data_IF_253135056198
#
_entry.id   IF_253135056198
#
_cell.length_a   1.000
_cell.length_b   1.000
_cell.length_c   1.000
_cell.angle_alpha   90.00
_cell.angle_beta   90.00
_cell.angle_gamma   90.00
#
_symmetry.space_group_name_H-M   'P 1'
#
loop_
_entity.id
_entity.type
_entity.pdbx_description
1 polymer ?
#
# COMPACT_ATOMS: atom_id res chain seq x y z
N UNK A 1 -5.90 20.88 -7.65
CA UNK A 1 -4.70 20.12 -7.49
C UNK A 1 -5.55 18.73 -7.43
N UNK A 2 -5.48 17.95 -8.18
CA UNK A 2 -5.62 16.20 -7.75
C UNK A 2 -5.04 15.61 -7.02
N UNK A 3 -5.97 15.19 -6.13
CA UNK A 3 -5.36 14.06 -4.89
C UNK A 3 -5.70 12.94 -5.17
N UNK A 4 -5.18 12.18 -5.29
CA UNK A 4 -4.62 10.57 -5.28
C UNK A 4 -4.74 9.94 -3.73
N UNK A 5 -5.63 9.10 -3.16
CA UNK A 5 -5.92 8.22 -1.91
C UNK A 5 -5.93 7.07 -2.09
N UNK A 6 -4.74 6.34 -1.78
CA UNK A 6 -4.90 4.66 -1.81
C UNK A 6 -5.01 4.52 -0.49
N UNK A 7 -6.05 3.68 -0.04
CA UNK A 7 -6.57 2.95 1.52
C UNK A 7 -6.63 1.65 1.45
N UNK A 8 -6.20 1.28 2.51
CA UNK A 8 -6.12 -0.07 2.49
C UNK A 8 -6.02 -0.51 4.23
N UNK A 9 -6.34 -1.68 5.11
CA UNK A 9 -7.29 -1.69 5.89
C UNK A 9 -6.64 -2.20 7.02
N UNK A 10 -5.02 -3.07 7.04
CA UNK A 10 -4.04 -3.53 8.32
C UNK A 10 -3.63 -2.01 9.25
N UNK A 11 -3.59 -1.04 8.63
CA UNK A 11 -3.85 0.31 9.15
C UNK A 11 -4.55 1.49 9.66
N UNK A 12 -5.45 0.75 9.44
CA UNK A 12 -6.91 1.49 10.05
C UNK A 12 -7.00 1.81 11.33
N UNK A 13 -7.33 2.75 12.03
CA UNK A 13 -7.53 3.14 13.14
C UNK A 13 -8.18 2.53 14.09
N UNK A 14 -7.84 1.81 14.87
CA UNK A 14 -8.72 1.02 15.86
C UNK A 14 -8.70 -0.71 15.58
N UNK A 15 -7.94 -1.15 13.90
CA UNK A 15 -7.90 -2.18 14.01
C UNK A 15 -6.22 -2.83 14.11
N UNK A 16 -6.45 -4.41 14.62
CA UNK A 16 -5.24 -4.92 15.01
C UNK A 16 -4.81 -6.23 14.60
N UNK A 17 -5.76 -6.80 14.38
CA UNK A 17 -5.86 -8.24 14.13
C UNK A 17 -6.48 -8.69 12.92
N UNK A 18 -5.88 -10.13 12.11
CA UNK A 18 -6.28 -10.11 10.99
C UNK A 18 -7.68 -10.68 10.75
N UNK A 19 -8.22 -11.08 11.83
CA UNK A 19 -9.70 -10.48 11.56
C UNK A 19 -11.26 -9.73 12.32
N UNK A 20 -10.01 -8.66 11.99
CA UNK A 20 -10.47 -7.59 11.84
C UNK A 20 -10.46 -6.97 10.17
N UNK A 21 -9.74 -7.48 9.38
CA UNK A 21 -9.73 -7.76 7.84
C UNK A 21 -10.11 -8.51 7.00
N UNK A 22 -10.57 -9.02 7.67
CA UNK A 22 -11.08 -10.38 6.46
C UNK A 22 -12.40 -11.01 6.51
N UNK A 23 -13.11 -11.20 5.35
CA UNK A 23 -14.50 -11.47 5.40
C UNK A 23 -14.99 -11.94 6.42
N UNK A 24 -14.07 -13.51 6.44
CA UNK A 24 -14.41 -14.33 7.55
C UNK A 24 -14.46 -13.69 9.31
N UNK A 25 -14.05 -12.81 9.27
CA UNK A 25 -14.32 -12.27 11.08
C UNK A 25 -15.25 -11.69 10.91
N UNK A 26 -15.49 -11.92 12.18
CA UNK A 26 -17.16 -11.09 12.71
C UNK A 26 -17.58 -9.79 12.94
N UNK A 27 -16.35 -9.28 13.06
CA UNK A 27 -16.70 -7.65 12.81
C UNK A 27 -16.11 -7.12 11.77
N UNK A 28 -15.74 -7.90 10.74
CA UNK A 28 -15.52 -7.11 9.11
C UNK A 28 -16.40 -6.07 8.48
N UNK A 29 -17.81 -6.56 8.71
CA UNK A 29 -18.40 -5.70 8.41
C UNK A 29 -18.55 -3.91 8.86
N UNK A 30 -18.68 -3.94 10.29
CA UNK A 30 -18.40 -2.83 11.07
C UNK A 30 -17.08 -2.23 10.69
N UNK A 31 -15.99 -2.79 10.23
CA UNK A 31 -15.15 -2.58 10.27
C UNK A 31 -14.52 -1.87 9.24
N UNK A 32 -15.06 -2.21 8.04
CA UNK A 32 -15.07 -1.57 6.80
C UNK A 32 -15.57 -0.15 7.02
N UNK A 33 -17.09 -0.04 7.74
CA UNK A 33 -17.19 1.26 8.26
C UNK A 33 -16.53 2.39 9.02
N UNK A 34 -14.76 1.65 9.99
CA UNK A 34 -13.83 2.27 10.46
C UNK A 34 -13.00 2.87 9.33
N UNK A 35 -12.73 1.90 7.92
CA UNK A 35 -11.86 2.33 7.04
C UNK A 35 -12.21 3.61 6.23
N UNK A 36 -13.81 3.52 5.93
CA UNK A 36 -14.45 4.58 4.64
C UNK A 36 -14.38 5.62 5.89
N UNK A 37 -14.52 5.77 7.13
CA UNK A 37 -14.94 6.67 7.89
C UNK A 37 -13.25 7.79 8.03
N UNK A 38 -12.11 6.67 7.72
CA UNK A 38 -10.91 7.42 8.16
C UNK A 38 -10.24 7.59 6.59
N UNK A 39 -10.81 7.42 5.50
CA UNK A 39 -10.38 8.01 3.99
C UNK A 39 -11.38 8.88 4.41
N UNK A 40 -12.89 9.09 4.63
CA UNK A 40 -13.72 10.25 4.92
C UNK A 40 -12.73 11.56 5.56
N UNK A 41 -11.89 11.00 6.29
CA UNK A 41 -10.90 12.46 7.40
C UNK A 41 -9.69 12.40 6.33
N UNK A 42 -9.23 11.76 5.76
CA UNK A 42 -8.22 12.55 4.84
C UNK A 42 -8.73 12.96 3.16
N UNK A 43 -9.93 12.51 2.50
CA UNK A 43 -11.08 13.31 1.53
C UNK A 43 -10.73 14.78 2.63
N UNK A 44 -11.86 15.16 3.44
CA UNK A 44 -11.76 16.02 4.02
C UNK A 44 -10.62 16.97 4.02
N UNK A 45 -9.89 16.23 4.70
CA UNK A 45 -8.80 17.16 4.89
C UNK A 45 -7.97 17.56 3.23
N UNK A 46 -7.98 16.89 2.65
CA UNK A 46 -7.46 17.22 1.26
C UNK A 46 -8.24 18.34 0.87
N UNK A 47 -9.32 18.56 0.82
CA UNK A 47 -10.21 19.63 0.66
C UNK A 47 -10.12 20.69 1.18
N UNK A 48 -9.92 20.46 2.41
CA UNK A 48 -9.67 21.65 3.18
C UNK A 48 -8.13 22.25 2.86
N UNK A 49 -7.11 21.31 2.48
CA UNK A 49 -6.01 21.64 1.72
C UNK A 49 -6.15 22.76 0.52
N UNK A 50 -7.46 22.62 0.14
CA UNK A 50 -7.71 23.08 -1.48
C UNK A 50 -7.23 22.42 -2.72
N UNK A 51 -7.20 20.68 -2.05
CA UNK A 51 -7.44 19.97 -3.36
C UNK A 51 -9.21 20.52 -4.42
N UNK A 52 -9.14 20.12 -5.45
CA UNK A 52 -10.07 20.29 -6.15
C UNK A 52 -10.89 19.52 -7.03
N UNK A 53 -10.35 18.42 -6.88
CA UNK A 53 -10.56 17.02 -7.20
C UNK A 53 -9.91 15.70 -6.50
N UNK A 54 -10.56 14.74 -5.67
CA UNK A 54 -10.02 13.67 -4.74
C UNK A 54 -10.34 12.25 -5.63
N UNK A 55 -9.90 11.56 -5.94
CA UNK A 55 -9.71 10.03 -6.26
C UNK A 55 -9.05 8.94 -5.18
N UNK A 56 -9.97 8.13 -4.68
CA UNK A 56 -9.51 7.28 -3.86
C UNK A 56 -9.63 6.14 -4.85
N UNK A 57 -8.60 5.09 -4.18
CA UNK A 57 -8.62 3.72 -4.57
C UNK A 57 -8.31 2.66 -3.66
N UNK A 58 -9.17 1.91 -4.00
CA UNK A 58 -9.74 0.35 -3.15
C UNK A 58 -7.90 -0.24 -3.25
N UNK A 59 -7.06 -0.58 -2.25
CA UNK A 59 -6.06 -1.11 -1.91
C UNK A 59 -5.89 -2.52 -1.42
N UNK A 60 -7.06 -2.58 -0.46
CA UNK A 60 -7.10 -4.27 0.52
C UNK A 60 -7.35 -5.39 -0.25
N UNK A 61 -6.75 -6.10 -0.18
CA UNK A 61 -6.81 -7.30 -1.25
C UNK A 61 -8.10 -8.20 -1.01
N UNK A 62 -9.05 -7.61 0.05
CA UNK A 62 -9.94 -8.82 -0.01
C UNK A 62 -11.37 -8.18 -0.14
N UNK A 63 -12.58 -8.95 -0.47
CA UNK A 63 -13.83 -8.96 -1.77
C UNK A 63 -13.30 -8.14 -2.77
N UNK A 64 -12.33 -8.46 -3.57
CA UNK A 64 -11.98 -8.24 -4.73
C UNK A 64 -11.76 -6.26 -4.69
N UNK A 65 -11.49 -6.20 -3.75
CA UNK A 65 -11.46 -4.65 -3.08
C UNK A 65 -12.17 -3.63 -3.70
N UNK A 66 -13.00 -4.55 -2.64
CA UNK A 66 -14.94 -3.96 -2.66
C UNK A 66 -15.22 -3.57 -1.11
N UNK A 67 -14.12 -3.13 -0.66
CA UNK A 67 -14.41 -2.81 1.31
C UNK A 67 -14.98 -1.38 1.58
N UNK A 68 -14.36 -0.07 0.58
CA UNK A 68 -15.25 0.85 1.43
C UNK A 68 -17.45 1.01 1.08
N UNK A 69 -17.67 1.66 1.70
CA UNK A 69 -18.94 1.72 2.01
C UNK A 69 -19.52 2.68 0.90
N UNK A 70 -20.05 2.53 -0.27
CA UNK A 70 -19.74 3.78 -1.42
C UNK A 70 -20.97 4.49 -0.92
N UNK A 71 -21.96 4.55 -0.74
CA UNK A 71 -23.25 4.81 -0.08
C UNK A 71 -22.78 5.78 1.49
N UNK A 72 -21.76 5.47 1.74
CA UNK A 72 -21.07 6.43 3.23
C UNK A 72 -19.78 7.27 3.24
N UNK A 73 -19.03 7.31 2.10
CA UNK A 73 -17.88 7.52 1.19
C UNK A 73 -18.42 8.64 0.47
N UNK A 74 -17.30 9.55 1.47
CA UNK A 74 -17.51 11.23 0.58
C UNK A 74 -18.16 11.70 -1.08
N UNK A 75 -18.80 12.25 -1.31
CA UNK A 75 -19.48 12.38 -2.44
C UNK A 75 -19.05 13.05 -3.43
N UNK A 76 -17.97 13.69 -3.01
CA UNK A 76 -16.95 14.86 -3.57
C UNK A 76 -15.75 14.04 -4.42
N UNK A 77 -15.75 12.76 -3.74
CA UNK A 77 -14.37 11.94 -4.43
C UNK A 77 -15.31 11.15 -5.40
N UNK A 78 -13.94 10.76 -6.11
CA UNK A 78 -14.62 9.33 -7.31
C UNK A 78 -13.86 7.90 -6.68
N UNK A 79 -14.53 7.23 -6.61
CA UNK A 79 -13.68 5.37 -5.97
C UNK A 79 -13.22 4.97 -7.52
N UNK A 80 -12.27 4.12 -7.43
CA UNK A 80 -11.27 3.17 -7.69
C UNK A 80 -11.39 2.14 -7.04
N UNK A 81 -12.40 1.03 -7.41
CA UNK A 81 -12.83 -0.34 -6.91
C UNK A 81 -13.17 -1.29 -7.72
N UNK A 82 -13.05 -2.75 -7.34
CA UNK A 82 -13.14 -3.78 -7.99
C UNK A 82 -11.78 -4.26 -8.39
N UNK A 83 -11.78 -5.77 -8.38
CA UNK A 83 -10.10 -6.30 -8.81
C UNK A 83 -10.65 -6.80 -10.21
N UNK A 84 -9.43 -6.77 -11.42
CA UNK A 84 -9.57 -7.17 -12.73
C UNK A 84 -9.11 -5.25 -13.31
N UNK A 85 -8.74 -4.49 -12.55
CA UNK A 85 -8.31 -3.43 -13.14
C UNK A 85 -7.31 -3.91 -14.12
N UNK A 86 -7.10 -2.09 -15.29
CA UNK A 86 -5.81 -2.72 -16.20
C UNK A 86 -4.78 -2.44 -15.37
N UNK A 87 -3.62 -3.27 -16.04
CA UNK A 87 -2.13 -3.54 -15.33
C UNK A 87 -1.96 -3.73 -13.91
N UNK A 88 -1.28 -3.20 -13.08
CA UNK A 88 -1.16 -3.35 -11.92
C UNK A 88 -2.44 -3.06 -11.27
N UNK A 89 -2.69 -4.02 -10.39
CA UNK A 89 -4.31 -3.93 -9.20
C UNK A 89 -4.14 -2.43 -8.57
N UNK A 90 -3.12 -2.43 -8.16
CA UNK A 90 -2.71 -1.32 -6.74
C UNK A 90 -2.11 0.21 -7.80
N UNK A 91 -2.33 1.18 -7.12
CA UNK A 91 -2.21 2.57 -7.56
C UNK A 91 -2.86 2.36 -9.17
N UNK A 92 -4.00 2.10 -9.08
CA UNK A 92 -4.54 1.90 -10.47
C UNK A 92 -5.33 3.48 -10.47
N UNK A 93 -5.24 3.76 -12.02
CA UNK A 93 -5.88 5.15 -11.92
C UNK A 93 -4.87 6.50 -11.67
N UNK A 94 -3.64 6.15 -11.25
CA UNK A 94 -2.80 6.94 -10.90
C UNK A 94 -2.04 7.54 -12.06
N UNK A 95 -2.24 8.96 -12.57
CA UNK A 95 -2.03 9.21 -13.63
C UNK A 95 -1.02 10.58 -13.11
N UNK A 96 -0.19 10.94 -13.64
CA UNK A 96 1.13 12.37 -13.80
C UNK A 96 0.36 13.76 -13.68
N UNK A 97 -1.12 14.09 -13.84
CA UNK A 97 -1.84 15.14 -13.41
C UNK A 97 -2.29 15.11 -12.20
N UNK A 98 -2.11 14.13 -11.36
CA UNK A 98 -1.75 13.96 -9.34
C UNK A 98 -0.61 14.91 -9.19
N UNK A 99 -1.04 15.77 -8.13
CA UNK A 99 -0.09 17.10 -7.92
C UNK A 99 0.48 16.22 -6.37
N UNK A 100 -0.64 15.04 -5.51
CA UNK A 100 0.09 14.51 -4.58
C UNK A 100 -0.65 12.93 -4.32
N UNK A 101 -0.05 12.04 -3.88
CA UNK A 101 -0.62 10.73 -3.41
C UNK A 101 -0.68 10.68 -1.51
N UNK A 102 -2.07 10.31 -1.53
CA UNK A 102 -1.80 10.06 0.57
C UNK A 102 -2.08 8.81 0.51
N UNK A 103 -1.73 7.74 1.45
CA UNK A 103 -1.56 6.07 1.32
C UNK A 103 -2.35 6.50 3.12
N UNK A 104 -3.18 5.85 3.31
CA UNK A 104 -4.65 5.53 4.62
C UNK A 104 -4.55 4.41 4.68
N UNK A 105 -3.90 4.00 6.06
CA UNK A 105 -4.38 2.95 6.66
C UNK A 105 -3.24 2.02 6.60
N UNK A 106 -2.46 2.33 5.83
CA UNK A 106 -1.42 1.13 5.38
C UNK A 106 -0.36 0.14 6.09
N UNK A 107 0.47 -0.41 6.11
CA UNK A 107 1.08 -1.12 7.11
C UNK A 107 2.17 -1.49 6.64
N UNK A 108 3.21 -2.17 8.10
CA UNK A 108 4.86 -2.07 7.80
C UNK A 108 4.89 -3.14 6.95
N UNK A 109 5.81 -2.99 6.09
CA UNK A 109 6.72 -4.35 5.45
C UNK A 109 7.03 -6.20 5.70
N UNK A 110 6.86 -6.68 5.29
CA UNK A 110 7.53 -8.21 5.32
C UNK A 110 8.41 -8.35 6.07
N UNK A 111 8.81 -8.73 7.26
CA UNK A 111 9.60 -8.73 8.06
C UNK A 111 9.37 -8.00 9.28
N UNK A 112 8.87 -7.29 9.22
CA UNK A 112 8.83 -6.15 10.20
C UNK A 112 8.27 -6.53 11.53
N UNK A 113 9.02 -6.78 13.21
CA UNK A 113 8.44 -7.08 14.45
C UNK A 113 9.50 -6.03 15.30
N UNK A 114 8.15 -5.29 15.73
CA UNK A 114 6.63 -5.11 15.67
C UNK A 114 6.14 -4.65 14.39
N UNK A 115 4.88 -4.49 14.17
CA UNK A 115 4.72 -4.25 13.11
C UNK A 115 3.23 -4.84 12.43
N UNK A 116 1.78 -3.98 13.56
CA UNK A 116 0.93 -4.82 12.69
C UNK A 116 0.51 -5.09 11.75
N UNK A 117 0.12 -6.62 11.69
CA UNK A 117 -0.32 -7.14 10.25
C UNK A 117 0.94 -7.06 9.42
N UNK A 118 2.40 -6.86 9.59
CA UNK A 118 3.14 -6.62 8.32
C UNK A 118 3.07 -7.76 7.74
N UNK A 119 3.18 -7.34 6.43
CA UNK A 119 3.44 -8.29 5.19
C UNK A 119 3.47 -7.01 3.77
N UNK A 120 3.83 -7.53 2.63
CA UNK A 120 4.25 -7.00 1.50
C UNK A 120 3.62 -7.74 0.75
N UNK A 121 2.37 -8.04 -0.25
CA UNK A 121 1.61 -8.37 -0.83
C UNK A 121 0.99 -9.82 -0.42
N UNK A 122 1.39 -10.84 -0.40
CA UNK A 122 1.46 -11.59 -0.01
C UNK A 122 1.93 -12.05 1.79
N UNK A 123 0.92 -11.80 2.74
CA UNK A 123 1.21 -12.04 3.98
C UNK A 123 1.86 -13.94 4.40
N UNK A 124 1.26 -14.76 3.64
CA UNK A 124 1.39 -15.86 3.87
C UNK A 124 3.14 -16.43 3.07
N UNK A 125 2.95 -16.14 1.69
CA UNK A 125 4.39 -16.45 1.15
C UNK A 125 5.60 -15.73 1.46
N UNK A 126 5.55 -14.26 1.41
CA UNK A 126 6.78 -13.46 1.42
C UNK A 126 7.28 -13.33 3.19
N UNK A 127 8.69 -13.64 3.02
CA UNK A 127 9.50 -13.41 4.10
C UNK A 127 9.99 -11.54 3.88
N UNK A 128 10.53 -11.24 2.80
CA UNK A 128 10.77 -10.01 2.37
C UNK A 128 10.73 -9.70 1.00
N UNK A 129 10.49 -8.46 0.89
CA UNK A 129 10.62 -8.15 -0.90
C UNK A 129 11.76 -6.78 -0.83
N UNK A 130 12.64 -7.00 -1.75
CA UNK A 130 13.71 -6.05 -1.92
C UNK A 130 13.93 -5.69 -3.55
N UNK A 131 14.17 -4.33 -3.54
CA UNK A 131 13.85 -3.47 -4.88
C UNK A 131 15.56 -2.39 -4.67
N UNK A 132 15.73 -2.46 -5.79
CA UNK A 132 17.26 -1.87 -5.60
C UNK A 132 18.22 -2.08 -4.47
N UNK A 133 18.31 -3.51 -3.91
CA UNK A 133 18.75 -4.20 -2.83
C UNK A 133 18.10 -3.47 -1.29
N UNK A 134 16.86 -2.84 -1.28
CA UNK A 134 16.79 -2.49 -0.24
C UNK A 134 15.29 -3.27 -0.16
N UNK A 135 15.29 -3.35 1.28
CA UNK A 135 13.76 -3.83 1.74
C UNK A 135 12.94 -3.05 1.19
N UNK A 136 11.35 -3.54 1.28
CA UNK A 136 10.54 -2.98 0.50
C UNK A 136 8.62 -3.77 0.98
N UNK A 137 8.25 -2.36 1.77
CA UNK A 137 6.91 -2.90 2.14
C UNK A 137 6.02 -1.96 0.14
N UNK A 138 4.49 -2.49 0.69
CA UNK A 138 3.57 -1.56 -0.16
C UNK A 138 3.78 -0.32 -0.05
N UNK A 139 3.44 0.39 0.55
CA UNK A 139 3.83 1.99 0.66
C UNK A 139 5.24 2.36 0.25
N UNK A 140 5.86 1.62 0.34
CA UNK A 140 7.72 1.88 -0.02
C UNK A 140 7.90 1.70 -2.00
N UNK A 141 6.56 0.95 -2.70
CA UNK A 141 6.55 0.14 -3.80
C UNK A 141 6.01 1.49 -4.28
N UNK A 142 4.94 1.57 -4.12
CA UNK A 142 3.85 2.65 -4.60
C UNK A 142 4.42 4.51 -4.34
N UNK A 143 5.45 4.29 -3.49
CA UNK A 143 6.17 5.87 -3.41
C UNK A 143 7.07 5.66 -5.04
N UNK A 144 7.93 4.19 -5.27
CA UNK A 144 8.40 4.03 -6.17
C UNK A 144 7.70 4.65 -7.59
N UNK A 145 6.45 3.93 -7.75
CA UNK A 145 5.37 4.05 -8.75
C UNK A 145 4.94 5.48 -8.74
N UNK A 146 4.40 6.26 -7.77
CA UNK A 146 4.35 7.81 -8.11
C UNK A 146 5.58 8.34 -8.24
N UNK A 147 7.09 8.43 -8.17
CA UNK A 147 7.62 9.20 -8.37
C UNK A 147 8.23 8.71 -10.12
N UNK A 148 7.33 7.39 -10.56
CA UNK A 148 7.94 7.52 -11.91
C UNK A 148 7.34 8.25 -12.94
N UNK A 149 5.88 8.76 -12.21
CA UNK A 149 4.26 9.71 -12.64
C UNK A 149 5.03 11.50 -12.06
N UNK A 150 6.61 11.80 -11.33
CA UNK A 150 7.33 13.33 -11.14
C UNK A 150 5.43 13.34 -10.23
N UNK A 151 5.05 12.72 -8.80
CA UNK A 151 3.93 12.91 -8.21
C UNK A 151 4.67 12.34 -6.69
N UNK A 152 4.70 13.29 -5.53
CA UNK A 152 5.33 13.07 -4.40
C UNK A 152 4.19 12.03 -3.73
N UNK A 153 4.57 11.47 -2.31
CA UNK A 153 4.01 11.09 -1.70
C UNK A 153 3.46 11.86 -0.49
N UNK A 154 2.53 12.34 -0.04
CA UNK A 154 2.70 13.48 1.08
C UNK A 154 2.12 13.02 2.44
N UNK A 155 1.73 11.57 2.41
CA UNK A 155 1.02 11.45 4.01
C UNK A 155 0.87 9.87 3.64
N UNK A 156 1.31 9.58 4.80
CA UNK A 156 1.01 8.03 5.57
C UNK A 156 0.55 7.92 6.81
N UNK A 157 -0.28 7.43 6.95
CA UNK A 157 -1.74 6.66 8.10
C UNK A 157 -1.24 5.06 8.33
N UNK A 158 -1.31 4.68 9.57
CA UNK A 158 -0.51 3.74 9.90
C UNK A 158 0.45 3.29 11.43
N UNK A 159 0.24 2.43 11.68
CA UNK A 159 1.38 2.37 12.99
C UNK A 159 2.66 3.12 13.02
N UNK A 160 3.58 3.30 13.88
CA UNK A 160 4.57 3.96 14.08
C UNK A 160 5.52 2.95 12.72
N UNK A 161 5.75 1.90 12.71
CA UNK A 161 6.71 1.24 11.85
C UNK A 161 6.32 1.52 10.37
N UNK A 162 5.30 1.65 10.05
CA UNK A 162 4.73 2.00 8.37
C UNK A 162 5.32 4.04 8.08
N UNK A 163 5.18 4.48 9.28
CA UNK A 163 4.93 5.47 9.34
C UNK A 163 6.81 6.10 9.66
N UNK A 164 7.41 5.06 10.37
CA UNK A 164 9.36 5.42 9.78
C UNK A 164 9.67 4.39 8.97
N UNK A 165 8.74 3.55 8.36
CA UNK A 165 10.07 3.37 6.92
C UNK A 165 9.22 4.26 5.60
N UNK A 166 8.11 4.93 6.07
CA UNK A 166 8.86 6.11 4.81
C UNK A 166 9.14 7.22 4.50
N UNK A 167 9.64 7.37 5.56
CA UNK A 167 10.32 8.43 5.86
C UNK A 167 11.84 8.36 5.33
N UNK A 168 12.32 6.93 5.15
CA UNK A 168 13.61 6.24 4.43
C UNK A 168 13.33 6.75 2.93
N UNK A 169 12.07 7.10 2.31
CA UNK A 169 11.91 7.71 0.65
C UNK A 169 11.56 9.00 0.92
N UNK A 170 10.40 9.31 1.19
CA UNK A 170 9.69 10.53 1.76
C UNK A 170 9.78 11.03 2.90
N UNK A 171 10.94 11.67 3.20
CA UNK A 171 11.32 12.19 4.73
C UNK A 171 10.12 13.21 4.76
N UNK A 172 9.71 14.54 3.45
CA UNK A 172 8.92 15.33 3.52
C UNK A 172 7.17 14.95 3.98
N UNK A 173 6.99 13.28 3.93
CA UNK A 173 5.78 13.36 4.06
C UNK A 173 5.29 13.63 5.46
N UNK A 174 3.82 13.69 5.88
CA UNK A 174 3.42 13.65 6.99
C UNK A 174 3.18 12.92 7.26
N UNK A 175 3.38 11.39 8.36
CA UNK A 175 3.42 10.30 8.61
C UNK A 175 2.34 10.66 9.71
N UNK A 176 1.08 10.27 10.21
CA UNK A 176 0.08 10.15 10.98
C UNK A 176 -0.02 8.66 11.86
N UNK A 177 0.60 8.40 12.98
CA UNK A 177 0.28 7.73 14.04
C UNK A 177 -0.77 7.13 14.48
N UNK A 178 -1.80 6.63 13.90
CA UNK A 178 -2.92 6.25 14.47
C UNK A 178 -2.88 5.25 15.46
N UNK A 179 -1.89 4.58 15.46
CA UNK A 179 -1.86 3.10 16.71
C UNK A 179 -0.64 2.94 17.02
N UNK A 180 0.32 2.28 17.95
CA UNK A 180 1.64 1.60 18.06
C UNK A 180 1.68 0.36 18.22
N UNK A 181 2.38 -0.64 17.39
CA UNK A 181 2.72 -1.87 16.91
C UNK A 181 3.50 -2.13 18.69
N UNK A 182 2.73 -3.01 19.40
CA UNK A 182 3.13 -3.84 20.21
C UNK A 182 3.97 -5.21 19.81
N UNK A 183 3.09 -5.68 19.08
CA UNK A 183 3.52 -7.09 18.42
C UNK A 183 2.95 -6.66 16.99
N UNK A 184 2.84 -7.88 16.30
CA UNK A 184 2.10 -7.84 14.76
C UNK A 184 0.56 -8.44 15.04
N UNK A 185 0.15 -8.36 15.78
CA UNK A 185 -1.21 -8.76 16.50
C UNK A 185 -1.88 -8.08 17.56
N UNK A 186 -0.68 -6.62 18.05
CA UNK A 186 -1.79 -6.42 19.19
C UNK A 186 -0.70 -4.95 19.05
N UNK A 187 -1.46 -4.07 19.90
CA UNK A 187 -1.27 -2.61 19.82
C UNK A 187 -2.14 -1.73 20.55
N UNK A 188 -1.39 -0.41 20.79
CA UNK A 188 -2.27 0.29 21.65
C UNK A 188 -3.06 1.45 20.34
N UNK A 189 -4.04 1.55 20.35
CA UNK A 189 -4.71 2.01 19.37
C UNK A 189 -5.64 4.00 19.67
N UNK A 190 -4.96 4.43 19.07
CA UNK A 190 -6.05 6.06 19.29
C UNK A 190 -7.32 5.76 18.57
N UNK A 191 -8.36 6.25 19.59
CA UNK A 191 -9.80 5.93 19.27
C UNK A 191 -10.03 6.36 18.04
N UNK A 192 -10.84 5.76 17.65
CA UNK A 192 -11.32 5.97 15.57
C UNK A 192 -11.76 7.54 15.36
N UNK A 193 -12.19 7.59 16.44
CA UNK A 193 -12.96 9.28 16.47
C UNK A 193 -11.80 10.86 16.23
N UNK A 194 -10.63 10.12 17.03
CA UNK A 194 -9.33 10.97 17.54
C UNK A 194 -8.58 11.21 16.57
N UNK A 195 -8.47 9.65 16.28
CA UNK A 195 -7.73 9.30 14.93
C UNK A 195 -7.85 10.26 13.67
N UNK A 196 -9.59 10.57 13.32
CA UNK A 196 -9.79 11.24 12.05
C UNK A 196 -9.59 12.92 12.30
N UNK A 197 -9.83 12.98 13.42
CA UNK A 197 -8.98 14.99 13.26
C UNK A 197 -7.26 14.61 12.93
N UNK A 198 -6.84 13.66 13.52
CA UNK A 198 -5.30 13.84 13.62
C UNK A 198 -4.83 13.40 11.75
N UNK A 199 -5.82 12.27 11.01
CA UNK A 199 -5.96 12.19 9.75
C UNK A 199 -6.34 12.80 8.38
N UNK A 200 -7.46 13.93 9.05
CA UNK A 200 -7.75 15.19 8.34
C UNK A 200 -6.50 16.57 8.57
N UNK A 201 -6.54 16.40 9.88
CA UNK A 201 -4.89 17.91 9.64
C UNK A 201 -4.29 17.44 9.00
N UNK A 202 -3.18 15.78 9.02
CA UNK A 202 -2.07 15.67 8.07
C UNK A 202 -2.55 15.42 6.74
N UNK A 203 -3.29 15.01 6.15
CA UNK A 203 -4.24 15.26 4.55
C UNK A 203 -4.58 16.41 4.35
N UNK A 204 -4.69 17.49 4.71
CA UNK A 204 -4.88 19.08 4.64
C UNK A 204 -3.45 19.36 4.83
N UNK A 205 -2.36 19.31 6.19
CA UNK A 205 -0.61 19.85 5.32
C UNK A 205 -0.07 19.57 4.22
N UNK A 206 -0.70 17.94 4.22
CA UNK A 206 0.06 17.72 3.11
C UNK A 206 -0.10 17.86 1.70
N UNK A 207 -1.53 18.31 1.64
CA UNK A 207 -2.04 18.95 0.18
C UNK A 207 -1.74 20.57 0.34
N UNK A 208 -1.47 21.48 1.59
CA UNK A 208 -1.19 22.75 1.75
C UNK A 208 0.19 22.59 1.15
N UNK A 209 1.29 21.45 1.76
CA UNK A 209 2.76 21.82 1.38
C UNK A 209 3.14 21.42 0.01
N UNK A 210 1.91 20.15 -0.45
CA UNK A 210 2.23 20.19 -1.50
C UNK A 210 1.95 20.99 -2.92
N UNK A 211 0.84 21.71 -2.84
CA UNK A 211 0.85 23.23 -3.36
C UNK A 211 1.57 24.38 -3.23
N UNK A 212 2.57 24.29 -2.08
CA UNK A 212 3.42 25.33 -1.62
C UNK A 212 4.90 25.08 -2.57
N UNK A 213 4.92 23.07 -3.09
CA UNK A 213 5.94 22.90 -3.94
C UNK A 213 7.21 22.54 -3.00
N UNK A 214 6.98 22.28 -1.52
CA UNK A 214 7.66 21.27 -0.64
C UNK A 214 7.75 19.97 -0.52
N UNK A 215 7.04 19.13 -1.35
CA UNK A 215 7.44 17.59 -1.36
C UNK A 215 8.53 17.50 -2.73
N UNK A 216 8.83 16.34 -2.78
CA UNK A 216 9.76 15.79 -3.65
C UNK A 216 9.11 14.25 -4.37
N UNK A 217 8.80 13.91 -5.64
CA UNK A 217 8.85 12.76 -5.90
C UNK A 217 10.42 11.98 -6.11
N UNK A 218 9.90 10.87 -5.19
CA UNK A 218 11.12 9.88 -4.88
C UNK A 218 11.52 9.07 -6.35
N UNK A 219 13.04 9.09 -6.62
CA UNK A 219 13.73 8.80 -7.87
C UNK A 219 15.03 8.14 -7.62
N UNK A 220 15.30 7.80 -6.45
CA UNK A 220 16.54 7.41 -6.10
C UNK A 220 17.02 5.83 -6.42
N UNK A 221 15.53 5.10 -6.90
CA UNK A 221 15.95 3.42 -7.17
C UNK A 221 16.68 3.58 -8.69
N UNK A 222 17.21 2.32 -8.96
CA UNK A 222 18.01 2.14 -9.88
C UNK A 222 16.88 1.58 -10.77
N UNK A 223 16.83 2.15 -12.54
CA UNK A 223 16.15 1.75 -13.52
C UNK A 223 17.09 1.00 -14.31
N UNK A 224 16.48 -0.39 -14.55
CA UNK A 224 15.62 -0.84 -14.30
C UNK A 224 15.37 -1.80 -13.59
N UNK A 225 14.52 -1.87 -12.65
CA UNK A 225 14.16 -2.27 -11.11
C UNK A 225 15.14 -3.68 -10.83
N UNK A 226 15.89 -3.77 -9.97
CA UNK A 226 16.13 -5.15 -9.54
C UNK A 226 15.32 -5.56 -8.61
N UNK A 227 14.74 -6.19 -8.55
CA UNK A 227 13.60 -7.27 -7.69
C UNK A 227 13.50 -8.47 -6.63
N UNK A 228 13.80 -8.51 -5.61
CA UNK A 228 14.64 -10.01 -5.00
C UNK A 228 12.72 -10.33 -4.10
N UNK A 229 12.87 -11.03 -4.13
CA UNK A 229 11.56 -12.12 -3.32
C UNK A 229 12.36 -12.70 -2.47
N UNK A 230 12.07 -13.38 -1.61
CA UNK A 230 12.63 -13.92 -0.43
C UNK A 230 11.22 -14.88 0.11
N UNK A 231 10.84 -15.99 -0.04
CA UNK A 231 9.53 -16.33 0.55
C UNK A 231 9.90 -17.00 1.85
N UNK A 232 9.29 -17.09 2.69
CA UNK A 232 8.96 -17.60 4.09
C UNK A 232 9.93 -19.53 4.28
N UNK A 233 9.19 -19.70 2.94
CA UNK A 233 9.16 -21.08 2.84
C UNK A 233 10.08 -21.76 1.89
N UNK A 234 10.22 -22.84 1.11
CA UNK A 234 11.26 -23.40 0.10
C UNK A 234 10.06 -22.86 -0.91
N UNK A 235 10.25 -22.67 -2.40
CA UNK A 235 9.69 -22.13 -3.24
C UNK A 235 8.98 -23.17 -3.77
N UNK A 236 7.84 -23.35 -4.02
CA UNK A 236 6.99 -24.60 -4.27
C UNK A 236 7.25 -25.56 -5.74
N UNK A 237 7.15 -26.26 -5.80
CA UNK A 237 7.34 -27.28 -6.77
C UNK A 237 6.53 -26.77 -8.23
N UNK A 238 5.27 -26.43 -7.93
CA UNK A 238 4.09 -25.91 -8.92
C UNK A 238 4.86 -24.41 -9.56
N UNK A 239 5.69 -23.23 -8.13
CA UNK A 239 5.89 -22.06 -8.79
C UNK A 239 7.16 -22.62 -9.74
N UNK A 240 7.68 -23.47 -9.33
CA UNK A 240 9.21 -23.67 -9.94
C UNK A 240 9.05 -24.27 -11.36
N UNK A 241 7.70 -25.10 -11.35
CA UNK A 241 8.09 -25.26 -12.60
C UNK A 241 7.35 -24.28 -13.63
N UNK A 242 6.57 -23.54 -12.98
CA UNK A 242 5.58 -22.09 -13.80
C UNK A 242 6.85 -21.35 -14.29
N UNK A 243 7.98 -21.25 -13.15
CA UNK A 243 8.93 -20.09 -13.40
C UNK A 243 10.19 -20.73 -14.06
N UNK A 244 10.20 -21.90 -14.60
CA UNK A 244 11.00 -22.65 -15.50
C UNK A 244 10.75 -22.22 -17.01
N UNK A 245 9.63 -21.81 -17.24
CA UNK A 245 8.99 -21.03 -18.67
C UNK A 245 8.62 -19.64 -18.72
N UNK A 246 9.43 -18.93 -17.46
CA UNK A 246 9.29 -17.42 -17.75
C UNK A 246 10.83 -16.90 -17.32
N UNK A 247 11.37 -16.59 -18.44
CA UNK A 247 13.16 -16.46 -18.52
C UNK A 247 13.53 -14.99 -17.42
N UNK A 248 11.95 -14.04 -17.59
CA UNK A 248 12.49 -12.79 -16.38
C UNK A 248 12.84 -13.01 -14.84
N UNK A 249 12.36 -14.22 -15.00
CA UNK A 249 12.61 -14.38 -13.47
C UNK A 249 13.65 -15.96 -13.43
N UNK A 250 14.43 -15.66 -12.15
CA UNK A 250 15.74 -16.43 -11.72
C UNK A 250 15.29 -17.18 -10.36
N UNK A 251 15.10 -18.12 -9.99
CA UNK A 251 15.96 -18.58 -8.65
C UNK A 251 17.13 -18.71 -8.30
N UNK A 252 17.04 -17.80 -7.35
CA UNK A 252 18.94 -17.64 -6.98
C UNK A 252 19.40 -18.60 -5.75
N UNK A 253 17.98 -19.30 -4.77
CA UNK A 253 18.49 -20.25 -4.09
C UNK A 253 16.90 -21.07 -3.45
N UNK A 254 16.65 -21.52 -2.47
CA UNK A 254 16.03 -22.63 -2.49
C UNK A 254 14.58 -21.90 -1.97
N UNK A 255 14.76 -19.90 -1.48
CA UNK A 255 13.47 -19.48 -1.10
C UNK A 255 13.42 -18.20 -1.74
N UNK A 256 14.65 -17.86 -2.93
CA UNK A 256 14.60 -16.71 -3.60
C UNK A 256 14.58 -16.43 -4.65
N UNK A 257 13.91 -15.52 -5.20
CA UNK A 257 13.80 -15.03 -6.56
C UNK A 257 13.98 -14.08 -6.90
N UNK A 258 14.33 -13.53 -8.02
CA UNK A 258 14.74 -12.44 -8.94
C UNK A 258 14.06 -12.18 -9.79
N UNK A 259 13.85 -11.07 -10.46
CA UNK A 259 13.42 -10.40 -11.38
C UNK A 259 14.46 -8.94 -11.62
N UNK A 260 14.04 -8.48 -13.06
CA UNK A 260 13.91 -7.18 -13.56
C UNK A 260 12.95 -6.50 -13.92
N UNK A 261 12.52 -5.57 -13.91
CA UNK A 261 11.19 -4.60 -14.17
C UNK A 261 11.72 -3.50 -14.39
N UNK A 262 11.14 -2.93 -15.98
CA UNK A 262 11.32 -1.54 -16.43
C UNK A 262 10.70 -0.29 -15.66
N UNK A 263 9.56 -0.76 -15.64
CA UNK A 263 8.80 0.06 -14.28
C UNK A 263 7.81 -0.78 -13.38
N UNK A 264 7.54 0.36 -12.79
CA UNK A 264 7.27 -0.82 -11.20
C UNK A 264 6.03 -1.32 -11.26
N UNK A 265 4.86 -0.85 -12.57
CA UNK A 265 3.77 -1.24 -12.87
C UNK A 265 4.22 -2.91 -13.19
N UNK A 266 5.01 -2.78 -14.01
CA UNK A 266 5.53 -3.90 -14.40
C UNK A 266 6.28 -5.22 -13.32
N UNK A 267 6.88 -4.00 -11.82
CA UNK A 267 7.71 -4.80 -10.91
C UNK A 267 6.54 -5.53 -9.90
N UNK A 268 5.62 -4.74 -9.70
CA UNK A 268 4.58 -4.80 -8.89
C UNK A 268 3.88 -6.36 -8.98
N UNK A 269 3.65 -6.32 -10.09
CA UNK A 269 2.63 -7.20 -11.24
C UNK A 269 3.23 -8.86 -11.13
N UNK A 270 4.85 -8.74 -11.28
CA UNK A 270 6.08 -9.57 -10.68
C UNK A 270 5.96 -10.14 -9.56
N UNK A 271 6.18 -8.88 -8.71
CA UNK A 271 6.11 -9.40 -7.33
C UNK A 271 4.93 -10.08 -6.74
N UNK A 272 3.61 -9.81 -7.14
CA UNK A 272 2.35 -10.09 -6.78
C UNK A 272 2.45 -11.71 -7.56
N UNK A 273 2.70 -12.05 -8.59
CA UNK A 273 3.12 -13.13 -9.33
C UNK A 273 3.45 -14.42 -8.44
N UNK A 274 4.85 -13.83 -7.86
CA UNK A 274 5.54 -14.88 -6.78
C UNK A 274 4.78 -15.23 -5.53
N UNK A 275 3.72 -14.44 -4.83
CA UNK A 275 2.65 -15.00 -4.41
C UNK A 275 1.59 -15.34 -4.16
N UNK A 276 0.98 -15.41 -5.43
CA UNK A 276 0.18 -15.85 -5.98
C UNK A 276 -0.08 -17.05 -6.78
N UNK A 277 1.20 -17.19 -7.76
CA UNK A 277 1.47 -17.79 -9.06
C UNK A 277 1.51 -19.65 -8.55
N UNK A 278 1.10 -19.97 -7.38
CA UNK A 278 1.47 -21.22 -7.01
C UNK A 278 0.49 -22.57 -7.47
N UNK A 279 -0.67 -22.04 -8.58
CA UNK A 279 -0.90 -23.12 -9.34
C UNK A 279 -0.25 -23.35 -11.05
N UNK A 280 0.04 -24.78 -11.08
CA UNK A 280 0.63 -25.41 -12.19
C UNK A 280 -0.08 -25.00 -13.52
N UNK A 281 0.90 -24.23 -14.64
CA UNK A 281 0.76 -23.88 -15.32
C UNK A 281 0.05 -21.83 -15.63
N UNK A 282 0.11 -21.76 -14.36
CA UNK A 282 -0.07 -20.19 -14.32
C UNK A 282 1.13 -19.61 -14.95
N UNK A 283 1.44 -18.86 -15.92
CA UNK A 283 2.22 -18.10 -17.01
C UNK A 283 2.09 -16.11 -16.65
N UNK A 284 0.96 -15.82 -16.59
CA UNK A 284 0.57 -14.54 -16.22
C UNK A 284 0.62 -14.07 -15.31
N UNK A 285 1.04 -13.08 -15.51
CA UNK A 285 1.62 -12.06 -14.21
C UNK A 285 0.75 -10.82 -15.04
#
# INVERSE_FOLDING_TARGET
MKVFISVDMEGISGLVRWADVITAGIDFARNRGLMTLDANAAIEGAFDGGATAVVVEENHGVEELCDLLIDEIDARCTVVRGAGRPAATTMAALDADVGVVLLVGHHARAGSRPGIMAHTVSYQQFRAVRVGGRDCGESEIFTIRAGELSVPVGLITGDQVVCEQLRQRAPWAEAVQVKRALSNVAGEVIPPVRARELIRAGARRAVERARGGELRPYRDEPVPYPIEVELREAIPSALRDNLAHLPEFTITDERTVRTIADNMDLGFRRIAYLGYGNQPGMIRY
#
